data_IF_244827568493
#
_entry.id   IF_244827568493
#
_cell.length_a   1.000
_cell.length_b   1.000
_cell.length_c   1.000
_cell.angle_alpha   90.00
_cell.angle_beta   90.00
_cell.angle_gamma   90.00
#
_symmetry.space_group_name_H-M   'P 1'
#
loop_
_entity.id
_entity.type
_entity.pdbx_description
1 polymer ?
#
# COMPACT_ATOMS: atom_id res chain seq x y z
N UNK A 1 -13.32 -18.17 11.76
CA UNK A 1 -12.37 -16.63 12.40
C UNK A 1 -11.19 -18.29 11.77
N UNK A 2 -10.33 -17.60 11.02
CA UNK A 2 -9.15 -18.67 10.78
C UNK A 2 -8.28 -17.78 10.00
N UNK A 3 -7.60 -17.00 10.62
CA UNK A 3 -6.82 -15.78 10.30
C UNK A 3 -5.11 -15.79 11.00
N UNK A 4 -4.93 -16.52 12.44
CA UNK A 4 -4.08 -15.72 13.18
C UNK A 4 -2.85 -16.95 13.24
N UNK A 5 -3.12 -18.54 13.18
CA UNK A 5 -2.15 -19.35 13.32
C UNK A 5 -1.11 -19.80 12.68
N UNK A 6 -1.53 -19.28 10.96
CA UNK A 6 -0.42 -19.22 9.81
C UNK A 6 0.11 -18.41 9.46
N UNK A 7 0.31 -16.94 9.96
CA UNK A 7 1.41 -15.90 9.66
C UNK A 7 2.43 -16.33 10.29
N UNK A 8 3.71 -16.65 9.20
CA UNK A 8 4.84 -16.41 9.45
C UNK A 8 5.53 -17.88 8.86
N UNK A 9 4.95 -18.85 7.99
CA UNK A 9 5.59 -19.72 7.21
C UNK A 9 5.08 -19.60 5.52
N UNK A 10 4.96 -17.88 5.52
CA UNK A 10 4.63 -17.67 3.78
C UNK A 10 5.86 -17.62 3.07
N UNK A 11 5.65 -17.73 1.85
CA UNK A 11 6.93 -17.27 1.19
C UNK A 11 6.97 -16.21 0.22
N UNK A 12 7.94 -15.74 -0.39
CA UNK A 12 7.62 -14.10 -1.66
C UNK A 12 6.95 -14.95 -2.67
N UNK A 13 5.62 -13.77 -2.67
CA UNK A 13 4.71 -14.31 -3.63
C UNK A 13 3.36 -14.77 -3.00
N UNK A 14 3.30 -15.57 -2.36
CA UNK A 14 2.13 -15.53 -1.68
C UNK A 14 0.88 -14.67 -1.34
N UNK A 15 0.08 -14.69 -1.36
CA UNK A 15 -1.11 -13.35 -0.96
C UNK A 15 -1.74 -14.05 0.43
N UNK A 16 -1.95 -12.90 1.33
CA UNK A 16 -2.85 -12.76 2.62
C UNK A 16 -4.13 -12.00 3.04
N UNK A 17 -4.70 -12.34 3.48
CA UNK A 17 -5.85 -11.40 3.61
C UNK A 17 -5.89 -10.84 5.04
N UNK A 18 -5.76 -10.09 5.92
CA UNK A 18 -6.11 -9.71 6.89
C UNK A 18 -6.09 -7.98 7.54
N UNK A 19 -5.99 -7.48 8.45
CA UNK A 19 -6.99 -5.84 8.73
C UNK A 19 -7.94 -6.07 7.70
N UNK A 20 -8.64 -4.50 7.66
CA UNK A 20 -9.75 -4.18 6.90
C UNK A 20 -9.47 -2.61 6.47
N UNK A 21 -9.66 -2.02 5.39
CA UNK A 21 -10.00 -0.93 5.07
C UNK A 21 -11.23 -0.91 4.01
N UNK A 22 -11.49 0.29 3.66
CA UNK A 22 -12.24 0.98 2.39
C UNK A 22 -11.77 0.28 1.06
N UNK A 23 -12.81 -0.33 0.15
CA UNK A 23 -12.19 -0.58 -0.96
C UNK A 23 -13.47 -0.45 -2.07
N UNK A 24 -14.61 0.05 -1.40
CA UNK A 24 -15.95 0.39 -2.63
C UNK A 24 -15.93 1.64 -2.18
N UNK A 25 -16.58 2.23 -3.20
CA UNK A 25 -17.06 3.65 -3.91
C UNK A 25 -17.57 4.66 -2.61
N UNK A 26 -18.53 4.26 -1.44
CA UNK A 26 -19.04 4.36 -0.65
C UNK A 26 -18.09 4.95 0.59
N UNK A 27 -17.02 4.14 0.55
CA UNK A 27 -15.79 3.97 1.84
C UNK A 27 -16.15 3.50 3.34
N UNK A 28 -17.46 3.39 3.32
CA UNK A 28 -17.88 2.35 4.35
C UNK A 28 -18.03 0.89 4.68
N UNK A 29 -17.41 0.23 3.47
CA UNK A 29 -17.38 -1.37 3.92
C UNK A 29 -15.85 -1.29 4.50
N UNK A 30 -16.00 -2.80 5.07
CA UNK A 30 -14.82 -3.82 5.92
C UNK A 30 -14.46 -4.49 5.37
N UNK A 31 -13.77 -4.28 4.18
CA UNK A 31 -13.27 -5.30 3.22
C UNK A 31 -11.91 -5.53 4.05
N UNK A 32 -11.18 -6.87 4.16
CA UNK A 32 -9.70 -6.84 4.25
C UNK A 32 -9.11 -6.71 3.32
N UNK A 33 -7.84 -6.22 3.62
CA UNK A 33 -6.76 -5.95 2.58
C UNK A 33 -6.19 -6.83 2.68
N UNK A 34 -5.59 -7.62 1.13
CA UNK A 34 -4.71 -8.56 -0.12
C UNK A 34 -3.56 -7.95 0.54
N UNK A 35 -2.76 -8.50 0.83
CA UNK A 35 -0.96 -8.08 0.96
C UNK A 35 -0.60 -9.51 -0.01
N UNK A 36 0.93 -8.76 -0.25
CA UNK A 36 1.25 -9.93 -1.07
C UNK A 36 2.63 -9.99 -0.32
N UNK A 37 3.34 -10.91 0.36
CA UNK A 37 4.82 -11.57 0.94
C UNK A 37 5.94 -10.88 -0.38
N UNK A 38 6.33 -9.65 -0.12
CA UNK A 38 7.75 -9.33 -0.55
C UNK A 38 8.94 -10.44 -0.30
N UNK A 39 9.38 -10.42 0.83
CA UNK A 39 10.33 -11.42 1.62
C UNK A 39 9.71 -11.89 3.27
N UNK A 40 10.23 -12.91 3.77
CA UNK A 40 10.00 -13.60 4.91
C UNK A 40 11.69 -14.10 5.32
N UNK A 41 11.74 -13.31 6.92
CA UNK A 41 12.86 -13.33 7.75
C UNK A 41 12.26 -14.12 8.72
N UNK A 42 12.54 -15.06 9.10
CA UNK A 42 12.25 -15.89 10.08
C UNK A 42 10.48 -15.92 10.80
N UNK A 43 10.23 -15.50 11.45
CA UNK A 43 8.85 -15.27 11.59
C UNK A 43 8.33 -13.71 11.15
N UNK A 44 8.47 -12.97 10.43
CA UNK A 44 8.79 -11.82 9.88
C UNK A 44 7.63 -12.02 8.54
N UNK A 45 7.22 -11.09 8.49
CA UNK A 45 6.69 -11.08 6.22
C UNK A 45 6.89 -9.32 6.33
N UNK A 46 7.47 -8.98 5.13
CA UNK A 46 7.09 -8.04 4.31
C UNK A 46 6.37 -7.89 3.92
N UNK A 47 5.13 -6.81 3.77
CA UNK A 47 4.27 -6.82 2.80
C UNK A 47 3.82 -5.92 2.05
N UNK A 48 3.41 -6.38 1.43
CA UNK A 48 2.82 -5.17 -0.31
C UNK A 48 1.04 -5.38 -0.54
N UNK A 49 0.66 -4.16 0.01
CA UNK A 49 -0.81 -3.93 -0.50
C UNK A 49 -0.88 -4.77 -2.20
N UNK A 50 -1.99 -5.02 -2.27
CA UNK A 50 -2.14 -5.88 -3.68
C UNK A 50 -2.87 -4.93 -4.61
N UNK A 51 -3.05 -4.04 -4.18
CA UNK A 51 -4.04 -2.50 -4.40
C UNK A 51 -4.05 -1.52 -3.94
N UNK A 52 -3.90 -0.52 -4.46
CA UNK A 52 -4.02 0.89 -4.17
C UNK A 52 -5.32 1.21 -3.38
N UNK A 53 -5.19 1.30 -2.10
CA UNK A 53 -5.74 1.41 -0.64
C UNK A 53 -6.48 2.69 -0.83
N UNK A 54 -5.60 3.87 -1.20
CA UNK A 54 -5.93 5.47 -0.88
C UNK A 54 -4.79 6.19 -2.04
N UNK A 55 -5.32 7.53 -2.20
CA UNK A 55 -5.07 8.10 -3.20
C UNK A 55 -4.83 9.27 -2.15
N UNK A 56 -3.42 9.82 -1.89
CA UNK A 56 -3.06 11.01 -1.18
C UNK A 56 -1.42 11.68 -2.11
N UNK A 57 -1.32 12.60 -1.91
CA UNK A 57 -0.23 13.71 -2.31
C UNK A 57 0.64 13.48 -1.17
N UNK A 58 1.63 13.25 -1.81
CA UNK A 58 3.29 13.67 -0.75
C UNK A 58 3.38 14.36 0.52
N UNK A 59 2.77 15.73 -0.18
CA UNK A 59 3.01 16.78 0.99
C UNK A 59 1.51 17.67 0.68
N UNK A 60 0.81 17.82 1.66
CA UNK A 60 -0.83 19.02 1.58
C UNK A 60 -0.17 20.30 0.91
N UNK A 61 0.90 20.62 1.28
CA UNK A 61 1.09 22.34 0.76
C UNK A 61 2.62 21.91 -0.27
N UNK A 62 2.53 22.97 -1.08
CA UNK A 62 3.28 23.07 -2.47
C UNK A 62 4.55 23.58 -1.58
N UNK A 63 5.25 23.44 -1.02
CA UNK A 63 6.33 23.73 -0.41
C UNK A 63 7.05 22.00 -0.50
N UNK A 64 8.41 22.49 -0.28
CA UNK A 64 10.02 21.43 -0.82
C UNK A 64 10.02 21.01 1.11
N UNK A 65 9.45 19.69 0.88
CA UNK A 65 9.44 18.72 2.32
C UNK A 65 10.39 17.56 2.21
N UNK A 66 11.06 17.11 3.18
CA UNK A 66 11.35 15.58 3.28
C UNK A 66 11.13 14.90 3.50
N UNK A 67 11.14 13.39 3.11
CA UNK A 67 9.89 12.37 3.47
C UNK A 67 9.58 12.27 5.37
N UNK A 68 10.75 12.66 5.86
CA UNK A 68 10.46 12.94 7.36
C UNK A 68 9.55 13.78 8.03
N UNK A 69 8.95 14.92 6.80
CA UNK A 69 7.83 16.13 7.21
C UNK A 69 6.98 15.71 6.39
N UNK A 70 7.14 14.92 5.52
CA UNK A 70 5.51 15.14 4.56
C UNK A 70 4.61 14.60 5.49
N UNK A 71 2.93 15.32 4.67
CA UNK A 71 1.93 14.67 5.26
C UNK A 71 1.36 13.61 4.69
N UNK A 72 2.24 12.53 3.96
CA UNK A 72 1.77 11.14 3.46
C UNK A 72 2.18 10.72 4.67
N UNK A 73 3.35 10.84 4.99
CA UNK A 73 4.62 9.98 6.23
C UNK A 73 3.66 9.60 7.53
N UNK A 74 3.03 10.62 7.69
CA UNK A 74 2.03 10.88 8.74
C UNK A 74 0.60 10.62 8.66
N UNK A 75 -0.19 10.93 7.67
CA UNK A 75 -1.08 10.13 6.77
C UNK A 75 -1.00 8.05 6.82
N UNK A 76 0.04 7.32 6.82
CA UNK A 76 0.55 6.46 6.71
C UNK A 76 0.64 5.87 8.08
N UNK A 77 1.18 6.89 9.12
CA UNK A 77 1.30 6.19 10.54
C UNK A 77 0.44 6.72 11.67
N UNK A 78 -0.29 7.31 11.18
CA UNK A 78 -1.12 8.50 12.38
C UNK A 78 -2.88 8.14 12.03
N UNK A 79 -2.98 7.72 10.64
CA UNK A 79 -4.12 7.01 10.35
C UNK A 79 -4.66 6.46 9.73
N UNK A 80 -3.82 5.54 8.58
CA UNK A 80 -4.05 4.78 7.88
C UNK A 80 -3.48 3.51 9.10
N UNK A 81 -2.97 3.36 9.54
CA UNK A 81 -2.44 2.66 10.75
C UNK A 81 -2.98 1.98 11.57
N UNK A 82 -3.57 3.47 12.25
CA UNK A 82 -4.78 3.29 13.28
C UNK A 82 -5.91 3.24 12.69
N UNK A 83 -6.29 3.01 11.58
CA UNK A 83 -7.92 2.80 11.04
C UNK A 83 -7.53 1.21 10.27
N UNK A 84 -6.38 0.67 9.98
CA UNK A 84 -6.86 -0.33 8.97
C UNK A 84 -6.27 -1.92 10.02
N UNK A 85 -5.75 -1.27 11.23
CA UNK A 85 -5.15 -2.14 12.05
C UNK A 85 -5.89 -2.13 13.23
N UNK A 86 -6.63 -3.45 13.62
CA UNK A 86 -6.45 -3.25 15.05
C UNK A 86 -5.84 -3.53 16.30
N UNK A 87 -6.58 -3.25 17.52
CA UNK A 87 -5.41 -2.85 18.59
C UNK A 87 -4.32 -4.07 18.60
N UNK A 88 -4.74 -5.31 17.81
CA UNK A 88 -3.73 -6.78 18.51
C UNK A 88 -3.23 -6.70 17.62
N UNK A 89 -3.22 -6.56 16.49
CA UNK A 89 -2.37 -6.46 15.06
C UNK A 89 -1.81 -5.31 15.03
N UNK A 90 -1.91 -3.48 15.71
CA UNK A 90 -0.90 -3.22 15.95
C UNK A 90 0.36 -3.62 16.64
N UNK A 91 0.30 -4.11 18.08
CA UNK A 91 1.01 -4.68 18.59
C UNK A 91 2.05 -6.42 18.14
N UNK A 92 1.49 -6.85 16.84
CA UNK A 92 2.43 -7.33 15.97
C UNK A 92 2.93 -6.83 14.79
N UNK A 93 3.06 -5.84 14.28
CA UNK A 93 3.85 -4.83 13.82
C UNK A 93 5.21 -4.25 14.59
N UNK A 94 5.84 -4.73 13.49
CA UNK A 94 7.26 -3.98 13.96
C UNK A 94 7.63 -2.79 13.71
N UNK A 95 8.52 -1.58 13.93
CA UNK A 95 8.64 -0.43 13.70
C UNK A 95 10.14 -1.05 12.66
N UNK A 96 10.45 0.24 11.42
CA UNK A 96 11.19 0.43 11.11
C UNK A 96 11.63 1.46 11.30
N UNK A 97 13.43 1.49 11.35
CA UNK A 97 14.14 2.86 11.32
C UNK A 97 14.10 3.30 10.35
N UNK A 98 13.93 4.62 9.75
CA UNK A 98 14.27 5.10 8.67
C UNK A 98 15.56 5.92 9.00
N UNK A 99 16.63 5.88 8.55
CA UNK A 99 17.75 6.81 9.23
C UNK A 99 17.97 7.13 10.36
N UNK A 100 17.93 6.17 10.89
CA UNK A 100 18.39 5.93 12.37
C UNK A 100 18.19 7.31 13.34
N UNK A 101 17.05 7.68 13.22
CA UNK A 101 16.44 8.86 14.18
C UNK A 101 15.33 8.18 14.73
N UNK A 102 15.79 7.73 16.30
CA UNK A 102 14.67 7.28 17.18
C UNK A 102 13.60 8.45 17.29
N UNK A 103 12.41 8.68 17.60
CA UNK A 103 11.45 7.83 18.73
C UNK A 103 10.50 7.72 18.28
N UNK A 104 9.49 7.54 16.74
CA UNK A 104 8.64 6.69 16.54
C UNK A 104 9.20 5.66 15.09
N UNK A 105 9.53 4.97 15.18
CA UNK A 105 10.03 4.04 13.79
C UNK A 105 8.80 4.12 12.90
N UNK A 106 8.73 3.47 11.60
CA UNK A 106 8.09 4.01 10.61
C UNK A 106 7.08 2.56 11.05
N UNK A 107 5.87 2.28 10.69
CA UNK A 107 5.07 0.71 10.48
C UNK A 107 4.70 0.35 9.52
N UNK A 108 3.84 1.67 8.46
CA UNK A 108 3.39 1.69 7.52
C UNK A 108 4.44 3.00 6.58
N UNK A 109 5.30 2.48 5.29
CA UNK A 109 5.59 3.03 4.18
C UNK A 109 5.59 2.47 2.61
N UNK A 110 5.95 3.42 2.60
CA UNK A 110 5.94 3.37 0.59
C UNK A 110 7.35 3.01 0.46
N UNK A 111 7.24 1.97 -0.71
CA UNK A 111 8.88 0.84 -1.25
C UNK A 111 9.78 2.12 -1.61
N UNK A 112 11.28 1.55 -1.09
CA UNK A 112 12.31 2.24 -1.60
C UNK A 112 12.58 1.99 -3.05
N UNK A 113 12.97 2.98 -3.82
CA UNK A 113 13.91 2.96 -5.10
C UNK A 113 14.57 1.21 -5.38
N UNK A 114 15.27 1.45 -4.26
CA UNK A 114 16.41 -0.17 -4.25
C UNK A 114 14.89 -1.40 -4.27
N UNK A 115 13.74 -1.57 -3.47
CA UNK A 115 12.66 -2.13 -3.10
C UNK A 115 11.88 -2.43 -4.44
N UNK A 116 11.71 -1.42 -5.12
CA UNK A 116 11.06 -1.40 -6.23
C UNK A 116 11.37 -2.28 -7.63
N UNK A 117 12.90 -1.76 -7.53
CA UNK A 117 13.78 -2.52 -8.30
C UNK A 117 13.96 -3.75 -8.45
N UNK A 118 14.05 -4.47 -7.37
CA UNK A 118 14.04 -5.93 -6.78
C UNK A 118 12.27 -6.75 -7.23
N UNK A 119 11.42 -5.59 -7.44
CA UNK A 119 10.00 -6.42 -7.85
C UNK A 119 10.27 -6.76 -9.36
N UNK A 120 9.48 -7.81 -9.24
CA UNK A 120 9.51 -8.50 -10.28
C UNK A 120 8.78 -8.12 -11.56
N UNK A 121 8.77 -7.67 -12.70
CA UNK A 121 7.91 -6.15 -13.78
C UNK A 121 6.63 -6.49 -13.78
N UNK A 122 6.06 -7.88 -13.84
CA UNK A 122 4.30 -8.32 -13.42
C UNK A 122 4.26 -7.63 -12.21
N UNK A 123 4.61 -7.40 -11.19
CA UNK A 123 4.72 -7.08 -9.81
C UNK A 123 4.93 -5.67 -9.20
N UNK A 124 5.46 -5.24 -10.85
CA UNK A 124 5.30 -3.21 -10.09
C UNK A 124 4.34 -2.39 -10.66
N UNK A 125 3.06 -3.03 -11.56
CA UNK A 125 1.71 -2.46 -11.31
C UNK A 125 1.05 -3.15 -11.15
N UNK A 126 -0.48 -2.01 -10.58
CA UNK A 126 -1.38 -3.01 -10.18
C UNK A 126 -2.49 -1.55 -10.24
N UNK A 127 -3.85 -1.69 -9.91
CA UNK A 127 -4.94 -0.83 -9.98
C UNK A 127 -5.33 0.03 -8.26
N UNK A 128 -5.75 0.62 -8.39
CA UNK A 128 -6.80 1.24 -7.49
C UNK A 128 -7.69 0.40 -6.96
N UNK A 129 -8.08 0.74 -5.49
CA UNK A 129 -9.78 -0.46 -5.21
C UNK A 129 -10.69 1.48 -5.38
N UNK A 130 -11.91 0.99 -5.69
CA UNK A 130 -12.95 1.99 -6.28
C UNK A 130 -12.52 3.12 -4.96
N UNK A 131 -12.95 2.68 -3.78
CA UNK A 131 -12.46 3.72 -2.85
C UNK A 131 -11.21 4.84 -3.02
N UNK A 132 -10.11 4.38 -3.51
CA UNK A 132 -9.19 5.07 -3.53
C UNK A 132 -9.26 5.92 -5.00
N UNK A 133 -10.00 5.75 -5.76
CA UNK A 133 -10.38 6.22 -7.27
C UNK A 133 -11.49 7.23 -7.04
N UNK A 134 -11.90 7.22 -6.04
CA UNK A 134 -13.63 7.89 -5.15
C UNK A 134 -12.81 9.18 -4.64
N UNK A 135 -12.09 9.24 -3.67
CA UNK A 135 -11.44 9.91 -2.59
C UNK A 135 -10.70 11.05 -3.66
N UNK A 136 -10.65 10.89 -5.03
CA UNK A 136 -9.83 12.10 -5.64
C UNK A 136 -10.36 11.94 -6.85
N UNK A 137 -11.45 12.50 -7.01
CA UNK A 137 -12.23 12.25 -8.75
C UNK A 137 -11.37 13.02 -9.71
N UNK A 138 -10.36 12.75 -10.42
CA UNK A 138 -9.63 13.67 -10.78
C UNK A 138 -8.66 13.10 -10.78
N UNK A 139 -7.69 12.10 -9.85
CA UNK A 139 -6.18 11.72 -9.85
C UNK A 139 -6.99 9.88 -9.91
N UNK A 140 -7.48 9.73 -11.16
CA UNK A 140 -7.98 8.18 -11.59
C UNK A 140 -6.52 7.13 -11.87
N UNK A 141 -5.43 7.54 -11.16
CA UNK A 141 -4.45 6.88 -10.35
C UNK A 141 -3.93 6.84 -12.19
N UNK A 142 -3.01 7.89 -12.06
CA UNK A 142 -2.64 8.48 -13.71
C UNK A 142 -1.94 7.39 -14.13
N UNK A 143 -2.12 7.14 -15.27
CA UNK A 143 -1.75 6.24 -16.67
C UNK A 143 -1.31 7.44 -16.98
N UNK A 144 0.22 7.17 -17.44
CA UNK A 144 1.52 8.15 -17.69
C UNK A 144 1.23 8.24 -19.17
N UNK A 145 1.47 7.36 -20.03
CA UNK A 145 0.72 6.74 -21.56
C UNK A 145 0.09 5.73 -21.70
N UNK A 146 -1.42 6.88 -21.92
CA UNK A 146 -2.77 6.54 -22.51
C UNK A 146 -2.88 5.20 -23.92
N UNK A 147 -1.63 5.39 -24.32
CA UNK A 147 -1.15 4.79 -25.40
C UNK A 147 -0.96 3.28 -25.55
N UNK A 148 0.01 3.22 -24.23
CA UNK A 148 0.62 1.90 -23.96
C UNK A 148 -0.43 0.91 -23.40
N UNK A 149 -0.72 -0.23 -23.75
CA UNK A 149 -1.52 -1.13 -22.78
C UNK A 149 -1.37 -1.68 -21.89
N UNK A 150 -0.01 -1.80 -21.20
CA UNK A 150 0.74 -2.10 -20.31
C UNK A 150 0.11 -1.72 -18.96
N UNK A 151 -0.59 -0.35 -19.39
CA UNK A 151 -0.80 0.56 -18.12
C UNK A 151 -2.24 0.58 -18.15
N UNK A 152 -2.88 -0.37 -18.33
CA UNK A 152 -4.29 -0.71 -18.26
C UNK A 152 -4.57 -1.86 -17.73
N UNK A 153 -5.45 -2.11 -16.99
CA UNK A 153 -5.90 -3.95 -17.05
C UNK A 153 -7.27 -4.12 -16.47
N UNK A 154 -7.70 -4.85 -16.58
CA UNK A 154 -9.17 -5.35 -16.90
C UNK A 154 -9.05 -6.58 -17.66
N UNK A 155 -10.91 -7.34 -16.86
CA UNK A 155 -11.39 -8.34 -17.51
C UNK A 155 -12.71 -8.18 -18.07
N UNK A 156 -12.61 -8.03 -19.57
CA UNK A 156 -14.23 -7.93 -20.06
C UNK A 156 -13.94 -5.81 -20.62
N UNK A 157 -15.35 -5.25 -20.46
CA UNK A 157 -15.38 -4.01 -20.98
C UNK A 157 -15.36 -2.64 -19.95
N UNK A 158 -14.72 -3.56 -18.79
CA UNK A 158 -14.23 -2.55 -17.62
C UNK A 158 -12.22 -1.98 -17.65
N UNK A 159 -12.08 -1.20 -18.66
CA UNK A 159 -10.66 -0.97 -18.62
C UNK A 159 -10.21 0.08 -17.57
N UNK A 160 -9.41 -0.14 -16.26
CA UNK A 160 -9.18 0.45 -15.62
C UNK A 160 -7.61 1.04 -15.46
N UNK A 161 -7.31 1.97 -15.36
CA UNK A 161 -5.49 2.14 -15.55
C UNK A 161 -5.03 1.45 -14.50
N UNK A 162 -4.06 1.03 -14.92
CA UNK A 162 -2.67 0.68 -13.87
C UNK A 162 -1.74 1.76 -13.73
N UNK A 163 -1.77 1.91 -12.26
CA UNK A 163 -0.55 2.62 -11.41
C UNK A 163 0.32 2.12 -11.08
N UNK A 164 1.53 2.47 -11.20
CA UNK A 164 3.03 1.84 -11.01
C UNK A 164 3.39 2.00 -9.87
N UNK A 165 4.19 0.92 -8.40
CA UNK A 165 4.89 1.33 -7.05
C UNK A 165 5.88 1.89 -7.78
N UNK A 166 5.81 3.78 -8.32
CA UNK A 166 7.16 4.66 -8.66
C UNK A 166 6.97 4.99 -7.03
N UNK A 167 8.41 5.53 -7.29
CA UNK A 167 9.45 6.05 -6.53
C UNK A 167 9.27 7.51 -6.21
N UNK A 168 9.50 7.52 -4.75
CA UNK A 168 9.21 9.34 -4.30
C UNK A 168 10.24 10.14 -4.72
#
# INVERSE_FOLDING_TARGET
>A
METISCLGTQKPGDRIAFEIYPQTADGRDRTPIRWRVLRSEGARLFLLSDQILDCRPYHEMQTAVTWANCSLRRWLNERFFLRAFSAAEQQLIQPILCDGRFADGNRVFLLSEEETHELPASCRGTTGTAYARSVRPGSRLYVYDKSVEENYSGAGDERVGCSWWWLR
#
